data_IF_658126265447
#
_entry.id   IF_658126265447
#
_cell.length_a   1.000
_cell.length_b   1.000
_cell.length_c   1.000
_cell.angle_alpha   90.00
_cell.angle_beta   90.00
_cell.angle_gamma   90.00
#
_symmetry.space_group_name_H-M   'P 1'
#
loop_
_entity.id
_entity.type
_entity.pdbx_description
1 polymer ?
#
# COMPACT_ATOMS: atom_id res chain seq x y z
N UNK A 1 -11.08 -12.26 -3.68
CA UNK A 1 -10.31 -12.25 -2.30
C UNK A 1 -11.27 -12.08 -1.38
N UNK A 2 -11.30 -13.20 -0.54
CA UNK A 2 -11.93 -13.24 0.71
C UNK A 2 -11.07 -13.49 2.38
N UNK A 3 -11.12 -12.65 3.07
CA UNK A 3 -10.44 -12.54 3.99
C UNK A 3 -11.45 -13.11 5.15
N UNK A 4 -11.26 -13.43 5.97
CA UNK A 4 -12.22 -13.64 7.01
C UNK A 4 -11.37 -13.89 7.91
N UNK A 5 -12.07 -13.82 9.20
CA UNK A 5 -12.00 -13.77 10.94
C UNK A 5 -10.74 -12.68 11.49
N UNK A 6 -10.57 -11.86 10.23
CA UNK A 6 -9.92 -10.53 11.21
C UNK A 6 -10.37 -10.01 11.85
N UNK A 7 -9.90 -9.27 13.11
CA UNK A 7 -10.09 -7.86 13.41
C UNK A 7 -10.09 -6.58 13.09
N UNK A 8 -10.60 -6.10 12.36
CA UNK A 8 -10.91 -5.14 11.73
C UNK A 8 -10.91 -3.57 12.19
N UNK A 9 -9.63 -3.00 11.80
CA UNK A 9 -10.00 -1.13 12.90
C UNK A 9 -10.43 -0.68 12.02
N UNK A 10 -11.75 -0.60 12.40
CA UNK A 10 -12.51 0.54 11.78
C UNK A 10 -13.14 1.83 12.66
N UNK A 11 -13.31 3.08 12.56
CA UNK A 11 -14.29 3.74 13.39
C UNK A 11 -13.36 3.62 14.96
N UNK A 12 -12.50 4.13 15.15
CA UNK A 12 -11.40 4.61 15.87
C UNK A 12 -11.20 3.11 16.88
N UNK A 13 -11.96 2.08 16.68
CA UNK A 13 -12.09 0.32 17.28
C UNK A 13 -11.73 -0.58 16.56
N UNK A 14 -11.45 -2.29 17.01
CA UNK A 14 -11.26 -3.01 16.17
C UNK A 14 -13.19 -3.87 15.96
N UNK A 15 -13.27 -4.50 15.14
CA UNK A 15 -14.43 -5.16 14.86
C UNK A 15 -14.32 -6.30 14.18
N UNK A 16 -14.88 -7.32 14.99
CA UNK A 16 -15.13 -8.71 14.12
C UNK A 16 -15.34 -9.39 13.15
N UNK A 17 -14.69 -8.59 12.03
CA UNK A 17 -15.36 -8.74 10.63
C UNK A 17 -14.57 -9.71 9.43
N UNK A 18 -15.24 -9.82 9.00
CA UNK A 18 -15.10 -10.78 7.45
C UNK A 18 -15.04 -9.30 5.79
N UNK A 19 -14.21 -9.87 5.27
CA UNK A 19 -14.16 -9.13 3.88
C UNK A 19 -13.96 -9.03 2.53
N UNK A 20 -14.76 -9.04 1.77
CA UNK A 20 -14.39 -9.39 0.57
C UNK A 20 -13.46 -8.54 -0.85
N UNK A 21 -13.03 -8.35 -1.15
CA UNK A 21 -11.78 -7.43 -2.15
C UNK A 21 -12.54 -7.78 -3.08
N UNK A 22 -12.53 -7.19 -4.09
CA UNK A 22 -12.65 -7.10 -5.44
C UNK A 22 -12.01 -6.33 -6.31
N UNK A 23 -11.70 -6.13 -7.53
CA UNK A 23 -10.85 -5.39 -8.41
C UNK A 23 -10.05 -4.35 -7.31
N UNK A 24 -9.76 -4.69 -6.31
CA UNK A 24 -8.25 -3.82 -5.83
C UNK A 24 -9.62 -2.93 -4.60
N UNK A 25 -10.52 -2.85 -4.14
CA UNK A 25 -10.96 -2.75 -3.48
C UNK A 25 -11.95 -3.22 -2.39
N UNK A 26 -12.20 -3.10 -1.41
CA UNK A 26 -13.20 -3.57 -0.23
C UNK A 26 -14.88 -3.25 -0.75
N UNK A 27 -15.50 -4.89 -1.19
CA UNK A 27 -16.04 -4.47 -1.96
C UNK A 27 -17.71 -5.27 -0.86
N UNK A 28 -17.08 -5.87 -0.31
CA UNK A 28 -18.33 -6.51 0.96
C UNK A 28 -17.40 -6.58 2.19
N UNK A 29 -18.27 -6.02 3.52
CA UNK A 29 -17.59 -6.00 5.10
C UNK A 29 -19.07 -6.39 5.67
N UNK A 30 -18.82 -7.63 6.36
CA UNK A 30 -19.96 -7.77 7.73
C UNK A 30 -19.13 -8.62 8.68
N UNK A 31 -19.86 -8.57 10.04
CA UNK A 31 -19.49 -9.67 11.10
C UNK A 31 -18.87 -10.96 10.53
N UNK A 32 -18.22 -11.42 11.30
CA UNK A 32 -17.89 -12.93 11.31
C UNK A 32 -18.90 -13.50 11.10
N UNK A 33 -18.53 -14.60 10.06
CA UNK A 33 -19.14 -15.57 9.88
C UNK A 33 -20.65 -15.37 8.90
N UNK A 34 -20.85 -14.04 8.84
CA UNK A 34 -22.32 -13.83 7.88
C UNK A 34 -21.92 -13.46 6.38
N UNK A 35 -20.54 -13.48 6.04
CA UNK A 35 -20.37 -13.36 4.75
C UNK A 35 -19.93 -14.89 4.46
N UNK A 36 -20.96 -15.45 3.19
CA UNK A 36 -20.53 -16.43 2.77
C UNK A 36 -19.72 -16.46 1.68
N UNK A 37 -19.14 -17.55 1.55
CA UNK A 37 -17.80 -17.86 0.63
C UNK A 37 -18.53 -18.24 -0.41
N UNK A 38 -17.47 -17.87 -1.65
CA UNK A 38 -18.45 -18.10 -3.45
C UNK A 38 -17.01 -19.20 -3.77
N UNK A 39 -17.58 -20.14 -5.10
CA UNK A 39 -17.07 -21.13 -5.24
C UNK A 39 -15.57 -20.53 -5.78
N UNK A 40 -15.09 -21.10 -5.68
CA UNK A 40 -13.02 -20.67 -6.33
C UNK A 40 -12.56 -19.26 -5.91
N UNK A 41 -13.32 -18.78 -5.22
CA UNK A 41 -12.73 -17.61 -4.10
C UNK A 41 -11.57 -18.06 -3.80
N UNK A 42 -10.14 -17.19 -3.13
CA UNK A 42 -8.95 -17.10 -3.01
C UNK A 42 -9.84 -17.02 -1.10
N UNK A 43 -9.28 -17.25 -0.28
CA UNK A 43 -9.63 -17.09 1.01
C UNK A 43 -8.44 -17.24 1.79
N UNK A 44 -8.28 -16.06 2.53
CA UNK A 44 -6.86 -15.70 3.52
C UNK A 44 -8.05 -15.76 4.97
N UNK A 45 -7.52 -16.96 6.02
CA UNK A 45 -7.98 -16.76 7.33
C UNK A 45 -7.05 -16.02 8.52
N UNK A 46 -7.41 -14.97 8.24
CA UNK A 46 -6.89 -13.89 9.37
C UNK A 46 -7.07 -14.20 11.03
N UNK A 47 -7.39 -15.31 11.88
CA UNK A 47 -7.58 -15.69 12.58
C UNK A 47 -6.70 -15.41 13.59
N UNK A 48 -7.03 -14.14 14.71
CA UNK A 48 -5.70 -14.20 15.59
C UNK A 48 -5.02 -12.54 14.82
N UNK A 49 -5.19 -12.17 13.83
CA UNK A 49 -4.64 -11.16 13.15
C UNK A 49 -5.96 -9.76 12.78
N UNK A 50 -4.59 -9.01 13.16
CA UNK A 50 -5.01 -7.48 13.19
C UNK A 50 -5.50 -6.94 11.59
N UNK A 51 -6.18 -6.33 11.23
CA UNK A 51 -6.23 -5.68 10.04
C UNK A 51 -6.97 -4.28 9.64
N UNK A 52 -5.57 -3.93 9.50
CA UNK A 52 -5.75 -2.03 9.33
C UNK A 52 -5.31 -1.82 8.11
N UNK A 53 -5.59 -0.02 7.99
CA UNK A 53 -5.55 0.36 6.79
C UNK A 53 -4.07 0.47 6.34
N UNK A 54 -3.22 0.55 5.13
CA UNK A 54 -1.92 0.42 4.89
C UNK A 54 -1.37 2.06 5.44
N UNK A 55 -0.25 1.92 5.90
CA UNK A 55 0.40 3.16 6.72
C UNK A 55 0.58 4.41 5.42
N UNK A 56 0.74 5.62 5.68
CA UNK A 56 0.62 6.60 5.00
C UNK A 56 1.95 7.23 5.15
N UNK A 57 3.46 6.53 4.53
CA UNK A 57 5.00 8.17 4.86
C UNK A 57 4.89 9.46 4.30
N UNK A 58 4.35 10.44 5.08
CA UNK A 58 3.91 11.40 4.28
C UNK A 58 6.10 12.60 3.88
N UNK A 59 6.92 11.80 4.64
CA UNK A 59 8.08 12.36 3.98
C UNK A 59 8.90 11.03 4.38
N UNK A 60 9.57 10.83 3.48
CA UNK A 60 11.28 10.37 3.26
C UNK A 60 11.84 9.77 2.23
N UNK A 61 13.39 10.56 2.53
CA UNK A 61 14.37 10.77 1.82
C UNK A 61 14.74 9.60 1.11
N UNK A 62 14.77 8.14 1.52
CA UNK A 62 15.16 7.07 1.05
C UNK A 62 15.47 6.12 2.20
N UNK A 63 16.02 4.81 1.86
CA UNK A 63 16.21 3.86 2.44
C UNK A 63 17.31 3.14 1.94
N UNK A 64 17.55 2.10 2.72
CA UNK A 64 18.43 0.85 1.90
C UNK A 64 19.45 1.07 1.38
N UNK A 65 20.19 2.41 1.80
CA UNK A 65 21.50 2.61 1.04
C UNK A 65 21.18 4.11 0.24
N UNK A 66 19.71 4.01 -0.79
CA UNK A 66 19.19 4.77 -1.72
C UNK A 66 18.76 5.67 -1.16
N UNK A 67 18.81 7.05 -1.89
CA UNK A 67 18.01 8.71 -1.65
C UNK A 67 16.98 8.81 -3.08
N UNK A 68 16.16 9.42 -2.34
CA UNK A 68 15.02 9.53 -3.74
C UNK A 68 15.87 11.05 -4.97
N UNK A 69 16.75 11.69 -4.14
CA UNK A 69 17.86 12.69 -4.55
C UNK A 69 18.52 12.37 -5.98
N UNK A 70 18.33 11.03 -5.63
CA UNK A 70 19.75 9.91 -6.60
C UNK A 70 18.86 10.02 -8.19
N UNK A 71 17.58 10.01 -8.21
CA UNK A 71 16.95 9.77 -9.18
C UNK A 71 17.77 8.47 -10.20
N UNK A 72 17.18 7.63 -9.12
CA UNK A 72 17.59 6.32 -9.79
C UNK A 72 16.63 5.29 -9.92
N UNK A 73 16.01 4.95 -11.07
CA UNK A 73 15.05 3.96 -10.93
C UNK A 73 14.99 2.78 -10.28
N UNK A 74 15.84 2.40 -10.42
CA UNK A 74 16.03 0.65 -9.84
C UNK A 74 15.94 1.04 -8.48
N UNK A 75 16.88 2.28 -7.50
CA UNK A 75 16.87 2.31 -6.29
C UNK A 75 15.59 2.90 -5.59
N UNK A 76 14.53 3.19 -6.84
CA UNK A 76 13.52 3.78 -6.40
C UNK A 76 12.08 2.69 -6.52
N UNK A 77 12.53 1.34 -6.62
CA UNK A 77 11.95 0.02 -6.77
C UNK A 77 12.42 -0.75 -5.43
N UNK A 78 13.65 -0.71 -5.02
CA UNK A 78 13.89 -1.05 -3.72
C UNK A 78 13.49 -0.62 -2.77
N UNK A 79 13.26 0.80 -2.70
CA UNK A 79 12.40 1.93 -1.71
C UNK A 79 11.17 1.42 -2.05
N UNK A 80 10.14 1.16 -3.02
CA UNK A 80 8.85 1.24 -2.92
C UNK A 80 8.30 -0.26 -2.13
N UNK A 81 9.50 -1.18 -2.16
CA UNK A 81 9.52 -2.90 -2.27
C UNK A 81 9.82 -2.80 -0.35
N UNK A 82 10.44 -2.33 -0.13
CA UNK A 82 10.94 -1.88 1.12
C UNK A 82 9.87 -1.11 2.44
N UNK A 83 9.31 -0.14 1.50
CA UNK A 83 8.32 0.19 2.29
C UNK A 83 7.08 -0.44 2.35
N UNK A 84 6.41 -1.16 1.02
CA UNK A 84 5.61 -2.26 0.98
C UNK A 84 5.54 -3.44 2.19
N UNK A 85 6.91 -4.04 2.35
CA UNK A 85 7.03 -5.01 3.62
C UNK A 85 6.86 -4.22 5.04
N UNK A 86 6.84 -3.03 5.38
CA UNK A 86 6.73 -2.31 6.45
C UNK A 86 5.23 -1.56 7.03
N UNK A 87 4.34 -2.22 5.69
CA UNK A 87 2.79 -1.70 5.71
C UNK A 87 2.87 -0.66 5.18
N UNK A 88 3.87 0.15 4.78
CA UNK A 88 3.22 1.30 3.84
C UNK A 88 2.51 1.36 2.63
N UNK A 89 1.58 1.57 2.38
CA UNK A 89 0.70 1.48 1.34
C UNK A 89 0.81 3.10 0.39
N UNK A 90 0.85 4.29 0.65
CA UNK A 90 0.82 5.29 0.13
C UNK A 90 2.35 6.07 0.84
N UNK A 91 3.04 7.19 0.16
CA UNK A 91 4.20 6.97 0.32
C UNK A 91 4.82 8.42 -0.09
N UNK A 92 5.10 9.97 0.16
CA UNK A 92 5.31 11.22 0.22
C UNK A 92 7.02 10.83 -0.56
N UNK A 93 7.75 10.48 -2.02
CA UNK A 93 9.08 10.52 -1.90
C UNK A 93 9.28 12.25 -2.36
N UNK A 94 10.03 12.37 -1.00
CA UNK A 94 11.27 14.19 -0.65
C UNK A 94 12.19 13.80 -1.30
N UNK A 95 12.05 15.19 -1.85
CA UNK A 95 14.19 15.49 -2.35
C UNK A 95 14.81 15.97 -1.54
N UNK A 96 16.10 16.27 -1.27
CA UNK A 96 16.83 16.89 -0.76
C UNK A 96 16.71 18.61 -1.83
N UNK A 97 17.45 19.49 -1.25
CA UNK A 97 17.86 20.28 -1.79
C UNK A 97 18.69 20.60 -3.34
N UNK A 98 18.90 20.44 -4.34
CA UNK A 98 19.05 19.98 -5.71
C UNK A 98 19.29 21.22 -6.53
N UNK A 99 20.50 21.28 -7.17
CA UNK A 99 20.40 22.17 -8.91
C UNK A 99 19.18 21.84 -9.62
N UNK A 100 18.45 22.68 -9.85
CA UNK A 100 17.32 22.48 -10.84
C UNK A 100 17.63 21.43 -11.95
N UNK A 101 18.31 21.04 -12.55
CA UNK A 101 18.51 19.62 -13.95
C UNK A 101 18.73 18.41 -13.15
N UNK A 102 18.42 18.49 -11.95
CA UNK A 102 18.62 17.51 -11.03
C UNK A 102 16.90 16.97 -10.17
N UNK A 103 16.29 18.33 -9.89
CA UNK A 103 15.51 18.02 -9.14
C UNK A 103 14.06 17.97 -10.57
N UNK A 104 14.35 17.97 -11.73
CA UNK A 104 13.50 17.88 -13.23
C UNK A 104 14.14 16.35 -12.94
N UNK A 105 15.24 15.79 -12.99
CA UNK A 105 15.34 14.17 -12.94
C UNK A 105 13.97 13.43 -12.34
N UNK A 106 14.23 13.98 -10.90
CA UNK A 106 13.72 13.50 -9.41
C UNK A 106 12.11 13.71 -10.10
N UNK A 107 11.49 14.69 -10.21
CA UNK A 107 10.37 14.81 -10.26
C UNK A 107 10.10 14.08 -11.67
N UNK A 108 10.45 14.01 -12.63
CA UNK A 108 10.15 13.29 -13.90
C UNK A 108 9.49 11.74 -13.53
N UNK A 109 10.81 10.97 -12.66
CA UNK A 109 10.87 9.78 -12.04
C UNK A 109 9.53 9.21 -11.11
N UNK A 110 9.49 10.34 -10.62
CA UNK A 110 8.02 10.24 -9.36
C UNK A 110 7.02 10.43 -10.33
N UNK A 111 7.03 11.12 -11.40
CA UNK A 111 5.71 11.52 -12.22
C UNK A 111 5.03 10.14 -12.98
N UNK A 112 6.48 9.33 -13.47
CA UNK A 112 6.64 8.10 -14.20
C UNK A 112 5.94 6.92 -13.01
N UNK A 113 6.80 6.87 -12.03
CA UNK A 113 6.29 5.96 -11.17
C UNK A 113 5.00 6.31 -10.45
N UNK A 114 3.94 7.58 -10.44
CA UNK A 114 2.88 7.56 -10.14
C UNK A 114 1.59 6.75 -11.19
N UNK A 115 2.54 7.19 -12.64
CA UNK A 115 1.18 6.59 -13.63
C UNK A 115 1.04 5.61 -13.59
N UNK A 116 2.06 4.61 -13.27
CA UNK A 116 2.39 2.61 -13.20
C UNK A 116 1.38 2.45 -12.36
N UNK A 117 0.85 3.36 -11.28
CA UNK A 117 0.13 3.17 -10.02
C UNK A 117 -1.26 2.68 -10.15
N UNK A 118 -1.89 3.79 -11.21
CA UNK A 118 -3.57 3.31 -11.75
C UNK A 118 -3.90 2.10 -12.13
N UNK A 119 -4.96 1.18 -11.61
CA UNK A 119 -4.97 0.33 -12.42
C UNK A 119 -6.30 0.94 -13.18
N UNK A 120 -6.14 -0.03 -14.36
CA UNK A 120 -7.20 1.06 -15.52
C UNK A 120 -8.61 0.47 -14.83
N UNK A 121 -9.81 1.59 -14.70
CA UNK A 121 -10.84 1.16 -14.27
C UNK A 121 -11.51 0.42 -14.71
#
# INVERSE_FOLDING_TARGET
MFIRNADVFADHHFHQWDLRVERGRIAELSPWGQLPSKDGEEILDASGLLLLPGLTDIHSHGAMGHDFSDADPAGWQELQRFEARQGVTQYCPTSMSAAAPQLEKIFRLAGDSADEEEPEG
#
